data_IF_024551890687
#
_entry.id   IF_024551890687
#
_cell.length_a   1.000
_cell.length_b   1.000
_cell.length_c   1.000
_cell.angle_alpha   90.00
_cell.angle_beta   90.00
_cell.angle_gamma   90.00
#
_symmetry.space_group_name_H-M   'P 1'
#
loop_
_entity.id
_entity.type
_entity.pdbx_description
1 polymer ?
#
# COMPACT_ATOMS: atom_id res chain seq x y z
N UNK A 1 0.41 -20.38 -10.36
CA UNK A 1 -0.85 -20.41 -8.89
C UNK A 1 -1.70 -19.43 -8.75
N UNK A 2 -3.30 -19.67 -8.34
CA UNK A 2 -4.32 -18.86 -8.60
C UNK A 2 -5.01 -19.08 -9.92
N UNK A 3 -4.43 -18.67 -11.10
CA UNK A 3 -4.34 -18.93 -12.79
C UNK A 3 -4.79 -20.54 -12.49
N UNK A 4 -4.06 -21.12 -12.71
CA UNK A 4 -3.53 -22.69 -12.89
C UNK A 4 -4.27 -23.19 -11.96
N UNK A 5 -5.02 -22.64 -10.61
CA UNK A 5 -5.38 -23.60 -9.17
C UNK A 5 -7.49 -23.30 -10.01
N UNK A 6 -7.45 -22.16 -10.55
CA UNK A 6 -9.00 -21.60 -10.58
C UNK A 6 -9.59 -22.04 -12.18
N UNK A 7 -8.29 -22.27 -12.87
CA UNK A 7 -8.04 -22.72 -14.52
C UNK A 7 -8.23 -21.36 -15.18
N UNK A 8 -8.32 -19.96 -15.00
CA UNK A 8 -8.72 -18.91 -15.76
C UNK A 8 -8.31 -19.16 -17.39
N UNK A 9 -8.78 -18.48 -17.96
CA UNK A 9 -8.70 -18.93 -19.63
C UNK A 9 -7.89 -17.40 -19.67
N UNK A 10 -7.54 -17.33 -21.16
CA UNK A 10 -6.73 -16.17 -21.14
C UNK A 10 -7.68 -15.04 -21.40
N UNK A 11 -6.92 -14.13 -21.12
CA UNK A 11 -7.37 -12.82 -21.06
C UNK A 11 -8.73 -12.38 -19.56
N UNK A 12 -8.48 -13.08 -18.53
CA UNK A 12 -8.34 -13.32 -17.44
C UNK A 12 -7.27 -12.82 -16.17
N UNK A 13 -7.44 -12.23 -15.98
CA UNK A 13 -6.30 -11.80 -14.29
C UNK A 13 -7.10 -11.30 -13.41
N UNK A 14 -6.49 -12.59 -12.80
CA UNK A 14 -6.84 -12.52 -10.66
C UNK A 14 -6.19 -10.96 -10.62
N UNK A 15 -6.75 -9.89 -9.51
CA UNK A 15 -6.07 -8.73 -9.44
C UNK A 15 -6.55 -8.47 -7.76
N UNK A 16 -7.38 -9.69 -6.86
CA UNK A 16 -7.76 -8.96 -5.49
C UNK A 16 -8.89 -10.27 -5.36
N UNK A 17 -8.37 -11.04 -3.97
CA UNK A 17 -9.55 -11.53 -3.34
C UNK A 17 -9.98 -10.90 -1.90
N UNK A 18 -11.18 -11.94 -1.41
CA UNK A 18 -11.97 -11.23 -0.77
C UNK A 18 -12.66 -11.63 0.25
N UNK A 19 -11.92 -12.00 1.44
CA UNK A 19 -12.33 -13.01 2.41
C UNK A 19 -14.20 -12.38 2.93
N UNK A 20 -14.70 -13.03 3.21
CA UNK A 20 -16.09 -12.75 4.18
C UNK A 20 -16.09 -13.95 5.01
N UNK A 21 -16.80 -13.35 6.53
CA UNK A 21 -17.75 -14.17 7.41
C UNK A 21 -18.00 -13.80 8.46
N UNK A 22 -18.56 -14.23 9.68
CA UNK A 22 -18.74 -13.86 10.90
C UNK A 22 -17.80 -13.48 11.64
N UNK A 23 -17.86 -12.08 12.08
CA UNK A 23 -16.33 -11.72 12.88
C UNK A 23 -16.22 -12.14 14.44
N UNK A 24 -15.14 -12.69 14.48
CA UNK A 24 -14.76 -12.82 15.52
C UNK A 24 -13.73 -12.12 16.64
N UNK A 25 -13.56 -11.03 16.15
CA UNK A 25 -12.93 -9.17 16.48
C UNK A 25 -13.84 -8.68 16.17
N UNK A 26 -13.42 -7.18 16.80
CA UNK A 26 -14.17 -6.03 16.82
C UNK A 26 -12.50 -4.97 17.03
N UNK A 27 -11.47 -4.90 15.84
CA UNK A 27 -10.37 -3.90 15.96
C UNK A 27 -11.35 -2.45 15.68
N UNK A 28 -10.30 -1.50 16.59
CA UNK A 28 -10.61 -0.16 15.86
C UNK A 28 -10.62 0.01 14.44
N UNK A 29 -11.18 1.18 14.30
CA UNK A 29 -10.80 2.23 12.85
C UNK A 29 -9.35 2.37 13.03
N UNK A 30 -8.95 2.60 11.50
CA UNK A 30 -7.81 2.54 11.42
C UNK A 30 -7.87 4.34 10.61
N UNK A 31 -6.75 5.27 10.69
CA UNK A 31 -6.87 6.10 10.99
C UNK A 31 -6.81 6.71 9.49
N UNK A 32 -7.13 8.01 8.83
CA UNK A 32 -6.96 8.04 7.37
C UNK A 32 -6.34 9.67 7.12
N UNK A 33 -5.63 9.61 6.18
CA UNK A 33 -4.53 11.39 6.22
C UNK A 33 -6.29 12.00 5.48
N UNK A 34 -5.74 13.65 5.98
CA UNK A 34 -7.18 14.28 6.25
C UNK A 34 -7.37 14.51 4.56
N UNK A 35 -8.39 15.41 4.33
CA UNK A 35 -8.40 15.11 2.75
C UNK A 35 -8.04 15.70 1.77
N UNK A 36 -7.25 17.42 2.77
CA UNK A 36 -6.58 18.21 2.12
C UNK A 36 -4.78 17.84 1.82
N UNK A 37 -4.83 16.24 2.17
CA UNK A 37 -3.85 15.96 1.72
C UNK A 37 -3.76 14.94 0.08
N UNK A 38 -5.07 15.11 -0.56
CA UNK A 38 -5.46 14.27 -1.66
C UNK A 38 -6.46 14.64 -2.39
N UNK A 39 -7.39 15.73 -1.83
CA UNK A 39 -8.24 16.47 -2.75
C UNK A 39 -7.78 17.34 -2.91
N UNK A 40 -7.90 17.58 -4.42
CA UNK A 40 -7.41 18.98 -5.14
C UNK A 40 -8.32 19.91 -6.21
N UNK A 41 -8.30 20.88 -5.66
CA UNK A 41 -9.19 21.81 -6.12
C UNK A 41 -8.97 22.27 -8.00
N UNK A 42 -9.82 21.79 -8.61
CA UNK A 42 -9.49 21.99 -10.33
C UNK A 42 -8.42 21.13 -11.00
N UNK A 43 -7.01 21.50 -10.23
CA UNK A 43 -5.43 21.38 -10.74
C UNK A 43 -4.91 20.37 -9.70
N UNK A 44 -4.12 19.56 -9.83
CA UNK A 44 -3.37 18.88 -9.04
C UNK A 44 -2.38 20.18 -8.33
N UNK A 45 -1.52 19.92 -7.52
CA UNK A 45 -1.26 21.03 -6.83
C UNK A 45 0.13 20.42 -6.16
N UNK A 46 1.15 20.57 -6.36
CA UNK A 46 2.50 20.00 -5.63
C UNK A 46 2.40 20.12 -3.88
N UNK A 47 2.65 19.41 -3.71
CA UNK A 47 2.96 19.64 -1.41
C UNK A 47 4.63 19.95 -1.54
N UNK A 48 4.70 20.77 -0.81
CA UNK A 48 5.81 21.60 -0.60
C UNK A 48 6.22 20.25 0.77
N UNK A 49 7.38 20.46 1.68
CA UNK A 49 7.71 19.75 2.98
C UNK A 49 6.57 19.63 4.32
N UNK A 50 6.43 21.55 3.66
CA UNK A 50 5.56 21.57 4.83
C UNK A 50 4.36 20.84 4.95
N UNK A 51 3.73 20.83 3.49
CA UNK A 51 2.31 20.37 3.41
C UNK A 51 2.55 18.86 4.06
N UNK A 52 3.76 18.20 3.58
CA UNK A 52 3.72 17.20 4.20
C UNK A 52 4.04 16.21 5.60
N UNK A 53 4.84 17.01 5.76
CA UNK A 53 4.62 17.55 7.07
C UNK A 53 3.25 17.35 8.20
N UNK A 54 2.82 18.19 8.09
CA UNK A 54 1.20 19.17 8.38
C UNK A 54 0.35 18.01 8.04
N UNK A 55 0.23 17.27 7.00
CA UNK A 55 -0.77 16.01 6.90
C UNK A 55 -0.41 15.09 7.22
N UNK A 56 1.09 14.15 7.55
CA UNK A 56 1.26 13.05 8.33
C UNK A 56 1.24 13.15 9.83
N UNK A 57 1.63 14.46 10.36
CA UNK A 57 1.65 14.74 11.86
C UNK A 57 0.75 14.09 12.62
N UNK A 58 -0.90 13.77 12.10
CA UNK A 58 -1.19 13.24 13.13
C UNK A 58 -1.54 11.25 12.86
N UNK A 59 -0.33 11.22 11.85
CA UNK A 59 -0.57 9.72 11.64
C UNK A 59 0.62 9.12 12.60
N UNK A 60 1.75 10.20 11.99
CA UNK A 60 3.27 9.65 12.96
C UNK A 60 2.89 10.02 14.24
N UNK A 61 1.75 10.74 14.66
CA UNK A 61 1.81 10.40 16.77
C UNK A 61 0.89 9.81 17.04
N UNK A 62 0.76 8.65 16.11
CA UNK A 62 -0.22 7.68 16.62
C UNK A 62 0.70 6.87 17.41
N UNK A 63 0.50 6.05 18.74
CA UNK A 63 1.36 5.05 19.80
C UNK A 63 1.81 4.16 18.90
N UNK A 64 1.21 3.23 17.94
CA UNK A 64 1.37 1.99 17.34
C UNK A 64 2.34 2.42 16.10
N UNK A 65 2.35 3.83 15.45
CA UNK A 65 3.56 4.22 14.10
C UNK A 65 4.57 4.68 14.76
N UNK A 66 4.86 5.53 15.95
CA UNK A 66 5.62 5.84 16.86
C UNK A 66 6.34 3.98 17.17
N UNK A 67 5.56 3.52 18.01
CA UNK A 67 6.21 2.17 18.22
C UNK A 67 6.64 1.08 17.44
N UNK A 68 6.29 1.20 15.95
CA UNK A 68 6.38 0.64 15.01
C UNK A 68 7.75 1.26 14.50
N UNK A 69 8.68 2.43 14.31
CA UNK A 69 9.54 3.28 14.33
C UNK A 69 10.45 2.20 15.31
N UNK A 70 10.30 3.03 16.42
CA UNK A 70 11.10 1.98 17.88
C UNK A 70 11.72 1.25 17.31
N UNK A 71 10.84 0.01 17.25
CA UNK A 71 10.92 -1.31 16.96
C UNK A 71 11.87 -2.22 15.87
N UNK A 72 11.37 -0.77 14.67
CA UNK A 72 12.68 -1.01 13.07
C UNK A 72 13.68 -0.03 13.34
N UNK A 73 13.97 0.89 14.53
CA UNK A 73 15.05 2.00 14.72
C UNK A 73 14.87 2.90 13.43
N UNK A 74 14.25 2.84 13.07
CA UNK A 74 13.75 4.19 12.21
C UNK A 74 13.11 5.47 12.90
N UNK A 75 13.29 6.47 11.96
CA UNK A 75 12.99 7.93 12.97
C UNK A 75 11.52 8.71 12.37
N UNK A 76 11.06 7.81 10.85
CA UNK A 76 10.53 8.51 10.48
C UNK A 76 9.42 7.01 9.68
N UNK A 77 7.74 7.49 9.55
CA UNK A 77 7.15 6.18 8.41
C UNK A 77 7.65 6.05 7.23
N UNK A 78 8.24 7.97 6.67
CA UNK A 78 8.68 6.92 5.48
C UNK A 78 10.06 6.14 5.21
N UNK A 79 10.79 6.31 6.01
CA UNK A 79 11.89 4.96 6.24
C UNK A 79 11.47 3.87 6.53
N UNK A 80 10.26 3.51 7.24
CA UNK A 80 9.56 2.41 7.32
C UNK A 80 8.97 1.63 5.95
N UNK A 81 8.57 2.75 5.38
CA UNK A 81 8.21 2.51 3.78
C UNK A 81 9.13 2.19 2.88
N UNK A 82 10.05 3.01 2.84
CA UNK A 82 10.89 2.86 2.18
C UNK A 82 12.28 1.86 1.87
N UNK A 83 12.55 1.57 3.46
CA UNK A 83 13.61 0.78 3.80
C UNK A 83 13.33 -1.10 4.45
N UNK A 84 11.91 -0.87 4.69
CA UNK A 84 11.55 -2.27 5.10
C UNK A 84 9.96 -2.90 4.43
N UNK A 85 8.90 -2.06 4.22
CA UNK A 85 7.67 -2.27 3.79
C UNK A 85 7.81 -2.50 2.20
N UNK A 86 8.20 -1.79 1.48
CA UNK A 86 8.40 -1.29 0.18
C UNK A 86 9.47 -1.40 -0.53
N UNK A 87 10.58 -2.44 -0.49
CA UNK A 87 11.95 -2.36 -0.63
C UNK A 87 12.03 -2.87 -2.32
N UNK A 88 12.94 -1.83 -2.91
CA UNK A 88 13.35 -1.92 -4.06
C UNK A 88 13.58 -3.05 -5.12
N UNK A 89 14.05 -4.13 -4.01
CA UNK A 89 14.31 -5.26 -4.56
C UNK A 89 12.86 -6.35 -4.34
N UNK A 90 11.56 -6.16 -3.67
CA UNK A 90 10.77 -6.70 -3.29
C UNK A 90 9.58 -6.28 -4.87
N UNK A 91 9.68 -4.77 -5.18
CA UNK A 91 8.91 -4.29 -5.86
C UNK A 91 9.62 -4.63 -7.58
N UNK A 92 11.09 -4.46 -7.73
CA UNK A 92 11.41 -5.46 -8.69
C UNK A 92 11.03 -6.75 -9.11
N UNK A 93 11.22 -7.75 -8.14
CA UNK A 93 10.49 -8.90 -8.25
C UNK A 93 8.66 -8.97 -8.64
N UNK A 94 8.42 -8.11 -7.86
CA UNK A 94 6.91 -8.19 -7.84
C UNK A 94 6.53 -7.54 -9.50
N UNK A 95 7.63 -6.67 -10.11
CA UNK A 95 7.15 -6.32 -11.46
C UNK A 95 7.18 -7.02 -12.12
N UNK A 96 8.15 -7.94 -12.40
CA UNK A 96 8.45 -9.03 -13.39
C UNK A 96 7.69 -10.50 -12.62
N UNK A 97 7.24 -10.35 -11.87
CA UNK A 97 6.05 -11.33 -12.10
C UNK A 97 5.03 -11.17 -12.61
N UNK A 98 4.65 -9.69 -12.20
CA UNK A 98 3.30 -9.45 -12.68
C UNK A 98 3.37 -9.50 -14.08
N UNK A 99 4.48 -8.98 -14.66
CA UNK A 99 4.60 -8.45 -16.35
C UNK A 99 4.30 -10.18 -16.99
N UNK A 100 4.89 -11.03 -16.16
CA UNK A 100 5.22 -12.25 -16.54
C UNK A 100 3.53 -12.90 -16.55
N UNK A 101 3.17 -12.99 -15.79
CA UNK A 101 1.36 -13.00 -15.58
C UNK A 101 0.64 -12.44 -17.21
N UNK A 102 0.69 -11.31 -17.49
CA UNK A 102 0.41 -10.15 -18.45
C UNK A 102 0.85 -11.11 -18.97
N UNK A 103 1.57 -11.06 -20.00
CA UNK A 103 1.60 -11.98 -21.12
C UNK A 103 1.49 -13.49 -21.22
N UNK A 104 1.61 -14.06 -19.85
CA UNK A 104 1.01 -15.44 -19.99
C UNK A 104 -0.59 -15.15 -20.33
N UNK A 105 -1.31 -14.42 -19.84
CA UNK A 105 -2.54 -14.42 -19.96
C UNK A 105 -3.42 -13.85 -21.40
N UNK A 106 -2.25 -12.76 -21.61
CA UNK A 106 -2.35 -12.33 -23.41
C UNK A 106 -2.46 -11.14 -23.34
N UNK A 107 -2.40 -10.50 -22.12
CA UNK A 107 -2.59 -8.78 -22.12
C UNK A 107 -1.13 -7.87 -22.58
N UNK A 108 0.14 -8.65 -23.16
CA UNK A 108 1.09 -8.20 -23.02
C UNK A 108 1.80 -9.16 -23.99
#
# INVERSE_FOLDING_TARGET
MIIDTLKLPRLVMPVATITLGWPDENPPLTDRLPTDSFVHQETYNDYTPQDIDLYYTAKEALEENRHFCEINNKETLAQIFTDIRYTKKDNEAMSVGLAEALRHQGFM
#
